data_IF_625754062931
#
_entry.id   IF_625754062931
#
_cell.length_a   1.000
_cell.length_b   1.000
_cell.length_c   1.000
_cell.angle_alpha   90.00
_cell.angle_beta   90.00
_cell.angle_gamma   90.00
#
_symmetry.space_group_name_H-M   'P 1'
#
loop_
_entity.id
_entity.type
_entity.pdbx_description
1 polymer ?
#
# COMPACT_ATOMS: atom_id res chain seq x y z
N UNK A 1 13.68 -17.61 -21.71
CA UNK A 1 13.06 -17.04 -21.12
C UNK A 1 12.43 -16.83 -21.02
N UNK A 2 12.56 -16.56 -20.41
CA UNK A 2 11.87 -15.53 -19.86
C UNK A 2 11.68 -15.62 -19.60
N UNK A 3 12.09 -15.51 -19.98
CA UNK A 3 11.02 -15.01 -19.16
C UNK A 3 10.82 -14.71 -18.64
N UNK A 4 10.76 -14.58 -18.57
CA UNK A 4 10.36 -14.31 -18.20
C UNK A 4 9.92 -14.54 -17.58
N UNK A 5 10.75 -14.60 -17.65
CA UNK A 5 10.20 -14.35 -16.83
C UNK A 5 10.25 -13.12 -16.21
N UNK A 6 10.09 -13.32 -16.80
CA UNK A 6 10.26 -12.45 -16.23
C UNK A 6 9.79 -11.90 -16.28
N UNK A 7 9.62 -12.19 -17.19
CA UNK A 7 8.75 -11.97 -16.85
C UNK A 7 7.91 -12.19 -16.15
N UNK A 8 7.50 -12.59 -15.54
CA UNK A 8 7.57 -12.65 -14.29
C UNK A 8 7.32 -11.02 -13.39
N UNK A 9 8.05 -10.62 -14.35
CA UNK A 9 9.18 -9.40 -13.80
C UNK A 9 8.05 -7.97 -14.24
N UNK A 10 7.05 -8.02 -14.76
CA UNK A 10 5.50 -6.90 -15.19
C UNK A 10 5.57 -6.23 -13.67
N UNK A 11 6.22 -4.97 -13.51
CA UNK A 11 6.03 -4.31 -12.47
C UNK A 11 4.47 -4.43 -11.65
N UNK A 12 4.09 -4.56 -10.50
CA UNK A 12 2.93 -4.78 -10.10
C UNK A 12 2.33 -2.99 -9.59
N UNK A 13 3.41 -2.62 -9.62
CA UNK A 13 3.33 -0.76 -9.23
C UNK A 13 2.16 -0.35 -9.87
N UNK A 14 2.27 -0.88 -11.23
CA UNK A 14 1.55 0.48 -12.16
C UNK A 14 0.10 -0.20 -12.07
N UNK A 15 -0.04 -1.32 -11.27
CA UNK A 15 -1.78 -1.82 -11.19
C UNK A 15 -1.99 -1.21 -10.12
N UNK A 16 -1.04 -1.46 -8.80
CA UNK A 16 -1.42 -0.74 -7.82
C UNK A 16 -1.57 0.76 -7.60
N UNK A 17 -0.99 1.60 -8.47
CA UNK A 17 -0.87 3.12 -8.76
C UNK A 17 -2.89 3.59 -9.11
N UNK A 18 -2.66 2.68 -9.80
CA UNK A 18 -4.28 2.93 -10.78
C UNK A 18 -5.27 2.67 -9.50
N UNK A 19 -5.22 1.50 -8.80
CA UNK A 19 -6.03 1.24 -7.58
C UNK A 19 -6.08 2.14 -6.81
N UNK A 20 -4.50 2.72 -6.33
CA UNK A 20 -4.69 3.91 -5.59
C UNK A 20 -5.24 5.18 -5.85
N UNK A 21 -5.46 5.32 -6.86
CA UNK A 21 -6.02 6.56 -7.73
C UNK A 21 -7.73 6.45 -7.28
N UNK A 22 -7.76 4.97 -7.73
CA UNK A 22 -9.41 4.84 -7.07
C UNK A 22 -9.96 4.86 -5.98
N UNK A 23 -8.97 4.42 -4.93
CA UNK A 23 -8.88 4.70 -3.69
C UNK A 23 -9.44 5.90 -3.16
N UNK A 24 -8.34 6.91 -3.87
CA UNK A 24 -8.32 8.28 -3.56
C UNK A 24 -9.25 8.99 -3.80
N UNK A 25 -10.19 8.32 -5.55
CA UNK A 25 -11.50 9.23 -5.65
C UNK A 25 -12.81 8.69 -4.69
N UNK A 26 -12.56 7.41 -4.43
CA UNK A 26 -13.59 7.07 -3.27
C UNK A 26 -13.93 7.21 -1.91
N UNK A 27 -12.68 8.08 -1.64
CA UNK A 27 -12.00 8.95 0.18
C UNK A 27 -12.16 7.52 0.71
N UNK A 28 -11.95 6.50 0.28
CA UNK A 28 -11.31 5.34 1.05
C UNK A 28 -10.16 4.94 1.32
N UNK A 29 -9.44 6.08 1.60
CA UNK A 29 -7.96 5.56 1.81
C UNK A 29 -7.38 6.71 2.63
N UNK A 30 -6.57 6.31 3.68
CA UNK A 30 -6.20 7.11 4.60
C UNK A 30 -4.50 7.27 4.50
N UNK A 31 -3.67 8.09 4.47
CA UNK A 31 -1.81 8.54 4.21
C UNK A 31 -1.63 8.83 5.37
N UNK A 32 -0.06 8.40 6.04
CA UNK A 32 0.57 8.57 6.99
C UNK A 32 0.43 8.14 8.28
N UNK A 33 1.78 7.70 8.78
CA UNK A 33 2.21 6.82 9.95
C UNK A 33 0.67 7.22 11.26
N UNK A 34 1.07 8.25 11.41
CA UNK A 34 -0.01 8.82 12.55
C UNK A 34 -1.49 8.35 12.17
N UNK A 35 -1.79 8.96 11.10
CA UNK A 35 -3.48 8.86 10.56
C UNK A 35 -3.51 7.72 10.58
N UNK A 36 -2.51 6.22 10.08
CA UNK A 36 -2.73 4.87 9.80
C UNK A 36 -3.03 3.76 11.12
N UNK A 37 -2.03 4.50 12.18
CA UNK A 37 -2.69 4.13 13.35
C UNK A 37 -3.53 4.64 13.95
N UNK A 38 -3.80 5.63 13.84
CA UNK A 38 -5.33 6.34 14.29
C UNK A 38 -6.75 5.58 13.79
N UNK A 39 -6.03 5.62 12.61
CA UNK A 39 -7.29 4.84 11.89
C UNK A 39 -7.49 3.13 11.83
N UNK A 40 -6.85 2.98 12.21
CA UNK A 40 -6.05 1.33 11.77
C UNK A 40 -7.28 -0.07 12.01
N UNK A 41 -8.12 0.22 12.87
CA UNK A 41 -9.49 -0.29 13.24
C UNK A 41 -10.37 -0.62 11.85
N UNK A 42 -10.39 0.58 11.05
CA UNK A 42 -11.05 0.43 10.28
C UNK A 42 -10.83 0.39 8.66
N UNK A 43 -9.38 0.36 8.72
CA UNK A 43 -8.49 -0.42 7.63
C UNK A 43 -8.91 -1.68 7.03
N UNK A 44 -9.65 -2.08 5.90
CA UNK A 44 -9.12 -3.33 5.30
C UNK A 44 -7.71 -4.23 5.16
N UNK A 45 -6.90 -2.86 5.26
CA UNK A 45 -5.25 -3.33 4.89
C UNK A 45 -4.51 -2.04 4.75
N UNK A 46 -3.12 -2.27 5.43
CA UNK A 46 -2.43 -1.48 4.84
C UNK A 46 -0.99 -1.78 3.61
N UNK A 47 -0.88 -0.59 3.20
CA UNK A 47 0.50 -0.84 2.04
C UNK A 47 1.23 0.15 2.27
N UNK A 48 2.88 -0.77 1.97
CA UNK A 48 3.90 0.33 2.45
C UNK A 48 4.71 0.56 1.34
N UNK A 49 5.72 1.50 0.64
CA UNK A 49 5.73 1.92 -0.50
C UNK A 49 7.53 1.16 0.00
N UNK A 50 8.16 0.41 -0.85
CA UNK A 50 9.42 -0.19 -1.33
C UNK A 50 10.49 0.25 -0.94
N UNK A 51 10.49 1.73 -0.88
CA UNK A 51 11.94 2.63 0.16
C UNK A 51 11.21 3.03 1.26
N UNK A 52 10.32 2.23 1.63
CA UNK A 52 10.26 2.95 3.33
C UNK A 52 11.32 2.65 4.04
N UNK A 53 11.79 3.77 5.48
CA UNK A 53 12.69 3.12 6.03
C UNK A 53 12.53 1.63 6.78
N UNK A 54 13.56 0.75 7.29
CA UNK A 54 13.83 0.05 7.97
C UNK A 54 12.93 -0.29 9.32
N UNK A 55 12.50 1.02 10.20
CA UNK A 55 12.52 1.09 11.30
C UNK A 55 11.35 1.53 11.30
N UNK A 56 10.34 2.17 9.67
CA UNK A 56 9.19 2.71 10.01
C UNK A 56 8.67 1.39 9.32
N UNK A 57 8.96 0.34 8.53
CA UNK A 57 8.41 -0.99 8.24
C UNK A 57 8.14 -1.87 9.29
N UNK A 58 9.25 -2.04 10.83
CA UNK A 58 9.07 -2.36 11.63
C UNK A 58 8.07 -2.03 12.88
N UNK A 59 8.05 -0.41 12.69
CA UNK A 59 6.73 -0.07 13.58
C UNK A 59 5.07 -0.40 12.92
N UNK A 60 5.38 -0.02 11.50
CA UNK A 60 3.89 -0.24 10.97
C UNK A 60 3.56 -1.66 11.08
N UNK A 61 4.59 -2.50 10.85
CA UNK A 61 4.58 -4.24 10.92
C UNK A 61 4.12 -4.59 12.53
N UNK A 62 4.23 -4.18 13.37
CA UNK A 62 4.39 -4.18 14.60
C UNK A 62 2.43 -3.73 15.20
N UNK A 63 2.21 -2.28 14.05
CA UNK A 63 0.60 -1.91 14.63
C UNK A 63 0.06 -2.95 14.06
N UNK A 64 0.02 -3.13 12.15
CA UNK A 64 -1.04 -4.64 12.00
C UNK A 64 -1.06 -5.78 12.62
N UNK A 65 0.46 -6.40 12.99
CA UNK A 65 0.26 -7.54 13.97
C UNK A 65 -1.24 -7.15 15.34
N UNK A 66 -1.08 -6.25 15.76
CA UNK A 66 -1.53 -5.95 16.84
C UNK A 66 -2.79 -5.96 16.49
N UNK A 67 -3.37 -5.21 15.29
CA UNK A 67 -4.73 -5.06 15.26
C UNK A 67 -4.94 -6.45 14.03
N UNK A 68 -4.35 -7.19 14.05
CA UNK A 68 -4.67 -8.11 12.57
C UNK A 68 -5.35 -7.72 11.54
N UNK A 69 -4.33 -6.78 11.18
CA UNK A 69 -4.23 -6.40 9.52
C UNK A 69 -3.37 -6.61 8.98
N UNK A 70 -3.59 -7.15 7.39
CA UNK A 70 -2.53 -7.06 6.57
C UNK A 70 -1.82 -6.33 5.59
N UNK A 71 -0.79 -6.53 5.77
CA UNK A 71 0.32 -5.71 5.85
C UNK A 71 0.79 -6.24 4.44
N UNK A 72 1.21 -5.10 3.64
CA UNK A 72 1.37 -5.35 1.82
C UNK A 72 2.65 -5.08 1.48
N UNK A 73 3.57 -4.94 1.41
CA UNK A 73 5.00 -4.20 1.03
C UNK A 73 5.11 -4.72 -0.69
N UNK A 74 4.55 -3.14 -1.12
CA UNK A 74 4.33 -3.12 -2.52
C UNK A 74 5.71 -2.73 -3.39
N UNK A 75 5.35 -2.55 -4.26
CA UNK A 75 6.74 -2.49 -5.15
C UNK A 75 6.65 -0.76 -5.85
N UNK A 76 5.89 -0.43 -4.91
CA UNK A 76 5.97 1.18 -5.41
C UNK A 76 6.98 1.89 -4.57
N UNK A 77 7.43 2.87 -5.52
CA UNK A 77 8.19 3.88 -4.26
C UNK A 77 7.37 5.07 -3.86
N UNK A 78 8.06 5.96 -2.74
CA UNK A 78 7.27 6.35 -2.18
C UNK A 78 7.00 7.99 -3.69
N UNK A 79 8.01 8.11 -4.28
CA UNK A 79 8.04 9.14 -5.39
C UNK A 79 6.76 8.38 -6.28
N UNK A 80 6.62 7.12 -6.43
CA UNK A 80 5.58 7.03 -7.60
C UNK A 80 3.93 7.33 -7.05
N UNK A 81 4.03 6.52 -5.59
CA UNK A 81 2.93 7.00 -4.97
C UNK A 81 2.51 8.39 -4.66
N UNK A 82 3.68 8.98 -4.70
CA UNK A 82 3.28 11.11 -4.72
C UNK A 82 2.48 11.37 -5.76
N UNK A 83 3.24 10.68 -7.01
CA UNK A 83 2.65 10.99 -8.62
C UNK A 83 1.11 10.65 -8.33
N UNK A 84 0.21 9.94 -8.04
CA UNK A 84 -0.66 9.69 -7.96
C UNK A 84 -1.83 9.97 -7.02
N UNK A 85 -1.12 10.19 -5.63
CA UNK A 85 -1.82 10.64 -4.49
C UNK A 85 -1.84 12.28 -4.15
N UNK A 86 -0.46 12.89 -4.75
CA UNK A 86 -0.40 14.39 -4.81
C UNK A 86 -0.06 14.55 -3.14
N UNK A 87 0.41 13.63 -2.51
CA UNK A 87 0.93 13.16 -1.26
C UNK A 87 1.76 12.58 -0.88
N UNK A 88 3.59 13.03 -0.30
CA UNK A 88 4.87 12.17 -0.18
C UNK A 88 3.88 11.31 1.16
N UNK A 89 4.38 9.97 0.72
CA UNK A 89 3.73 9.31 2.19
C UNK A 89 4.02 7.71 1.51
N UNK A 90 4.40 6.81 3.03
CA UNK A 90 4.97 5.92 2.71
C UNK A 90 4.03 4.65 3.26
N UNK A 91 2.99 4.90 3.78
CA UNK A 91 2.72 4.52 4.57
C UNK A 91 0.80 4.75 4.19
N UNK A 92 0.09 3.43 4.14
CA UNK A 92 -1.15 4.11 3.12
C UNK A 92 -2.31 2.54 3.50
N UNK A 93 -3.10 3.08 4.66
CA UNK A 93 -4.41 2.53 4.74
C UNK A 93 -5.73 2.26 3.76
N UNK A 94 -5.86 1.21 3.03
CA UNK A 94 -6.99 0.96 2.09
C UNK A 94 -8.34 0.64 3.27
N UNK A 95 -9.22 1.36 3.24
CA UNK A 95 -10.66 1.42 3.79
C UNK A 95 -11.59 0.35 3.02
N UNK A 96 -11.81 0.48 2.02
CA UNK A 96 -12.74 -0.34 1.55
C UNK A 96 -12.16 -2.24 1.04
N UNK A 97 -12.84 -3.40 1.53
CA UNK A 97 -12.02 -4.36 1.35
C UNK A 97 -12.21 -5.04 0.02
N UNK A 98 -13.41 -4.48 -0.70
CA UNK A 98 -12.66 -4.94 -2.36
C UNK A 98 -11.33 -4.40 -3.02
N UNK A 99 -11.43 -2.94 -2.78
CA UNK A 99 -10.17 -2.44 -2.83
C UNK A 99 -8.97 -3.01 -2.58
N UNK A 100 -9.12 -3.50 -1.22
CA UNK A 100 -7.58 -3.70 -1.21
C UNK A 100 -7.45 -4.81 -1.31
N UNK A 101 -8.00 -6.37 -1.66
CA UNK A 101 -8.66 -7.49 -2.27
C UNK A 101 -7.69 -7.70 -3.51
N UNK A 102 -8.32 -6.29 -4.39
CA UNK A 102 -7.75 -6.17 -5.83
C UNK A 102 -6.19 -5.69 -5.76
N UNK A 103 -5.76 -4.69 -4.75
CA UNK A 103 -4.53 -4.59 -4.65
C UNK A 103 -3.70 -5.61 -4.12
N UNK A 104 -4.15 -6.34 -2.91
CA UNK A 104 -3.51 -7.38 -2.67
C UNK A 104 -3.11 -8.46 -3.64
N UNK A 105 -3.93 -8.38 -4.71
CA UNK A 105 -3.49 -9.57 -5.62
C UNK A 105 -2.22 -9.33 -6.37
N UNK A 106 -1.77 -7.93 -6.56
CA UNK A 106 -0.74 -8.07 -7.14
C UNK A 106 0.43 -8.30 -6.26
N UNK A 107 0.33 -8.97 -5.23
CA UNK A 107 1.56 -9.50 -4.33
C UNK A 107 1.15 -10.67 -3.63
#
# INVERSE_FOLDING_TARGET
LNSDLNQGKVPNCVNTLNTLGLCKRAGKIVTGFDAVVSDIAKAAGILIASDLSEKSKKEIAYHCNKNNKTLVETDCTMSQIEGVLNKRTGIIAILDGGLFKSLSRNY
#
